data_IF_346808384406
#
_entry.id   IF_346808384406
#
_cell.length_a   1.000
_cell.length_b   1.000
_cell.length_c   1.000
_cell.angle_alpha   90.00
_cell.angle_beta   90.00
_cell.angle_gamma   90.00
#
_symmetry.space_group_name_H-M   'P 1'
#
loop_
_entity.id
_entity.type
_entity.pdbx_description
1 polymer ?
#
# COMPACT_ATOMS: atom_id res chain seq x y z
N UNK A 1 1.55 -48.48 -15.94
CA UNK A 1 1.59 -48.20 -14.53
C UNK A 1 2.72 -47.06 -14.60
N UNK A 2 2.41 -45.79 -15.48
CA UNK A 2 3.96 -45.02 -15.42
C UNK A 2 2.98 -43.64 -15.88
N UNK A 3 2.05 -42.98 -15.72
CA UNK A 3 1.30 -41.69 -16.59
C UNK A 3 0.80 -41.33 -15.03
N UNK A 4 0.22 -41.52 -14.31
CA UNK A 4 -0.45 -40.63 -12.36
C UNK A 4 0.41 -40.19 -11.86
N UNK A 5 2.04 -39.96 -12.04
CA UNK A 5 2.79 -39.29 -11.53
C UNK A 5 3.13 -38.05 -11.90
N UNK A 6 2.79 -37.40 -13.23
CA UNK A 6 3.17 -36.38 -13.49
C UNK A 6 2.32 -35.07 -12.95
N UNK A 7 0.89 -35.07 -13.32
CA UNK A 7 -0.15 -34.66 -12.96
C UNK A 7 -0.14 -33.52 -11.50
N UNK A 8 -0.17 -34.71 -10.89
CA UNK A 8 -0.10 -34.75 -8.90
C UNK A 8 0.96 -33.24 -9.31
N UNK A 9 2.20 -33.31 -9.41
CA UNK A 9 3.47 -32.17 -8.54
C UNK A 9 3.04 -30.89 -9.65
N UNK A 10 2.26 -31.11 -10.70
CA UNK A 10 1.93 -29.55 -11.59
C UNK A 10 0.98 -28.82 -10.35
N UNK A 11 0.09 -29.12 -9.92
CA UNK A 11 -0.84 -28.81 -9.41
C UNK A 11 -0.74 -28.15 -8.20
N UNK A 12 0.14 -28.81 -7.07
CA UNK A 12 0.79 -28.29 -5.95
C UNK A 12 1.68 -27.17 -6.18
N UNK A 13 2.25 -26.36 -7.25
CA UNK A 13 3.11 -25.44 -7.64
C UNK A 13 1.74 -23.76 -7.71
N UNK A 14 0.76 -24.38 -7.55
CA UNK A 14 -0.30 -23.09 -7.22
C UNK A 14 -0.30 -22.39 -5.73
N UNK A 15 0.39 -23.20 -4.71
CA UNK A 15 0.04 -22.52 -3.71
C UNK A 15 1.32 -21.93 -2.77
N UNK A 16 1.49 -20.87 -2.26
CA UNK A 16 2.56 -20.43 -1.97
C UNK A 16 3.34 -19.26 -2.72
N UNK A 17 3.18 -18.42 -3.68
CA UNK A 17 3.52 -17.13 -3.51
C UNK A 17 2.88 -16.11 -2.40
N UNK A 18 3.38 -16.47 -1.59
CA UNK A 18 3.19 -15.35 -0.05
C UNK A 18 3.87 -14.01 -0.32
N UNK A 19 3.04 -12.76 -1.57
CA UNK A 19 3.48 -11.67 -1.80
C UNK A 19 3.60 -11.04 -0.52
N UNK A 20 4.77 -10.71 -0.24
CA UNK A 20 5.27 -10.25 1.47
C UNK A 20 5.10 -8.95 1.37
N UNK A 21 4.44 -8.26 2.37
CA UNK A 21 3.98 -6.95 2.29
C UNK A 21 4.46 -6.18 2.69
N UNK A 22 5.07 -5.12 1.89
CA UNK A 22 6.23 -3.86 2.65
C UNK A 22 5.25 -2.77 3.42
N UNK A 23 3.86 -3.14 3.44
CA UNK A 23 3.06 -2.28 3.76
C UNK A 23 3.01 -1.72 5.31
N UNK A 24 3.94 -2.64 5.95
CA UNK A 24 4.39 -2.10 7.63
C UNK A 24 5.34 -2.90 8.01
N UNK A 25 6.21 -2.58 7.30
CA UNK A 25 8.16 -2.68 7.58
C UNK A 25 8.49 -1.28 8.17
N UNK A 26 8.66 -1.40 9.41
CA UNK A 26 8.75 -0.35 10.49
C UNK A 26 10.38 -0.04 10.01
N UNK A 27 10.44 1.55 10.31
CA UNK A 27 11.44 1.94 10.01
C UNK A 27 12.56 2.19 9.88
N UNK A 28 13.54 1.48 11.31
CA UNK A 28 14.88 1.42 11.96
C UNK A 28 16.14 1.88 10.66
N UNK A 29 17.42 1.39 11.37
CA UNK A 29 18.17 1.78 10.54
C UNK A 29 18.58 0.70 9.71
N UNK A 30 18.59 -0.41 9.94
CA UNK A 30 18.82 -1.89 8.94
C UNK A 30 17.73 -1.65 7.71
N UNK A 31 16.67 -1.40 8.30
CA UNK A 31 15.03 -0.93 7.56
C UNK A 31 15.84 0.13 6.11
N UNK A 32 16.15 0.84 7.02
CA UNK A 32 16.65 2.47 6.06
C UNK A 32 17.21 1.36 4.88
N UNK A 33 18.43 1.03 5.40
CA UNK A 33 19.52 0.44 4.27
C UNK A 33 18.70 -0.55 3.16
N UNK A 34 17.96 -1.46 3.75
CA UNK A 34 17.17 -2.48 3.01
C UNK A 34 16.10 -1.64 2.02
N UNK A 35 15.21 -0.59 2.35
CA UNK A 35 14.54 -0.03 1.63
C UNK A 35 15.44 0.99 0.81
N UNK A 36 16.41 1.72 0.59
CA UNK A 36 17.29 2.27 -0.57
C UNK A 36 18.16 1.29 -1.49
N UNK A 37 18.20 -0.34 -0.93
CA UNK A 37 18.74 -1.62 -1.82
C UNK A 37 17.84 -1.73 -2.37
N UNK A 38 16.05 -1.97 -2.16
CA UNK A 38 15.33 -1.94 -2.83
C UNK A 38 14.92 -0.87 -3.68
N UNK A 39 14.55 0.38 -3.09
CA UNK A 39 14.94 1.71 -4.73
C UNK A 39 15.86 1.29 -5.62
N UNK A 40 16.98 1.07 -4.94
CA UNK A 40 18.31 0.77 -6.42
C UNK A 40 17.82 -0.13 -7.19
N UNK A 41 17.35 -1.29 -6.48
CA UNK A 41 17.19 -2.33 -7.31
C UNK A 41 15.90 -2.35 -7.95
N UNK A 42 14.79 -1.51 -7.78
CA UNK A 42 13.48 -1.24 -8.49
C UNK A 42 13.58 -0.18 -9.32
N UNK A 43 14.96 0.98 -9.95
CA UNK A 43 15.22 1.57 -10.58
C UNK A 43 14.85 1.34 -12.39
N UNK A 44 13.80 2.38 -12.93
CA UNK A 44 12.72 2.22 -14.22
C UNK A 44 12.14 0.91 -14.15
N UNK A 45 11.14 0.22 -13.04
CA UNK A 45 10.87 -0.33 -12.81
C UNK A 45 9.02 0.71 -13.00
N UNK A 46 8.39 0.49 -13.04
CA UNK A 46 6.34 0.64 -12.96
C UNK A 46 6.46 0.98 -11.35
N UNK A 47 5.84 1.52 -10.78
CA UNK A 47 5.46 2.44 -10.04
C UNK A 47 4.21 0.44 -9.03
N UNK A 48 3.68 -0.10 -9.17
CA UNK A 48 2.72 -1.22 -9.71
C UNK A 48 3.69 -2.05 -9.06
N UNK A 49 4.82 -2.03 -9.72
CA UNK A 49 5.59 -3.21 -9.63
C UNK A 49 6.93 -3.17 -8.02
N UNK A 50 7.02 -1.85 -7.63
CA UNK A 50 7.69 -1.04 -6.65
C UNK A 50 6.64 -1.46 -5.68
N UNK A 51 5.33 -1.16 -5.73
CA UNK A 51 4.43 -1.34 -4.54
C UNK A 51 4.19 -2.61 -4.62
N UNK A 52 4.42 -4.07 -5.95
CA UNK A 52 3.97 -5.51 -5.15
C UNK A 52 2.62 -5.13 -4.76
N UNK A 53 2.38 -6.37 -3.25
CA UNK A 53 1.30 -6.42 -2.81
C UNK A 53 0.71 -4.96 -2.38
N UNK A 54 1.25 -3.98 -2.36
CA UNK A 54 0.72 -2.68 -2.10
C UNK A 54 -0.14 -2.33 -2.74
N UNK A 55 0.56 -2.71 -4.59
CA UNK A 55 -0.75 -2.06 -5.23
C UNK A 55 -1.86 -3.55 -5.26
N UNK A 56 -3.26 -2.87 -4.51
CA UNK A 56 -4.81 -3.99 -4.41
C UNK A 56 -5.37 -2.95 -5.65
N UNK A 57 -5.69 -4.27 -6.87
CA UNK A 57 -6.97 -3.83 -7.90
C UNK A 57 -7.46 -5.28 -7.70
N UNK A 58 -8.78 -4.19 -7.35
CA UNK A 58 -9.81 -5.56 -6.90
C UNK A 58 -10.87 -5.94 -8.45
N UNK A 59 -10.46 -5.31 -9.24
CA UNK A 59 -11.04 -5.32 -10.34
C UNK A 59 -12.06 -4.66 -10.96
N UNK A 60 -12.59 -4.22 -9.90
CA UNK A 60 -13.81 -3.33 -10.19
C UNK A 60 -13.34 -2.07 -11.05
N UNK A 61 -12.16 -2.33 -10.99
CA UNK A 61 -11.49 -0.33 -11.41
C UNK A 61 -10.76 0.59 -10.42
N UNK A 62 -11.18 0.48 -9.04
CA UNK A 62 -10.99 1.10 -7.62
C UNK A 62 -9.53 0.29 -7.48
N UNK A 63 -8.24 1.27 -7.91
CA UNK A 63 -7.35 1.03 -7.17
C UNK A 63 -6.81 1.86 -5.95
N UNK A 64 -5.98 0.63 -4.70
CA UNK A 64 -5.65 1.12 -3.45
C UNK A 64 -3.79 0.69 -3.49
N UNK A 65 -3.17 1.62 -3.47
CA UNK A 65 -1.73 2.25 -3.00
C UNK A 65 -1.75 2.40 -1.36
N UNK A 66 -0.65 1.41 -1.24
CA UNK A 66 -0.32 1.62 0.46
C UNK A 66 1.11 2.42 0.16
N UNK A 67 1.60 3.40 0.93
CA UNK A 67 2.84 3.52 1.12
C UNK A 67 3.59 3.73 2.43
N UNK A 68 3.74 2.55 2.85
CA UNK A 68 4.63 2.36 3.82
C UNK A 68 5.52 3.43 4.10
N UNK A 69 6.08 3.99 5.24
CA UNK A 69 7.70 4.36 5.79
C UNK A 69 9.08 3.83 4.85
N UNK A 70 8.76 2.20 4.69
CA UNK A 70 9.91 1.66 3.81
C UNK A 70 9.72 1.87 2.20
N UNK A 71 8.25 1.84 1.73
CA UNK A 71 8.03 2.31 0.69
C UNK A 71 8.58 3.75 0.23
N UNK A 72 8.02 4.61 0.80
CA UNK A 72 8.24 6.10 0.81
C UNK A 72 9.93 6.41 1.05
N UNK A 73 10.53 5.49 1.42
CA UNK A 73 12.35 6.05 1.50
C UNK A 73 12.47 4.76 -0.20
N UNK A 74 12.09 3.91 -0.37
CA UNK A 74 12.48 3.22 -1.56
C UNK A 74 12.17 4.18 -2.77
N UNK A 75 10.79 4.58 -3.02
CA UNK A 75 10.32 5.58 -3.78
C UNK A 75 11.14 6.77 -3.71
N UNK A 76 11.80 7.41 -3.33
CA UNK A 76 12.57 8.27 -3.18
C UNK A 76 14.12 7.80 -3.51
N UNK A 77 14.31 6.46 -3.54
CA UNK A 77 16.21 6.18 -4.05
C UNK A 77 16.00 5.57 -5.44
N UNK A 78 14.58 5.19 -6.00
CA UNK A 78 14.49 5.17 -7.00
C UNK A 78 14.95 6.47 -7.97
N UNK A 79 14.89 7.35 -8.11
CA UNK A 79 15.69 8.70 -8.92
C UNK A 79 16.72 8.86 -8.87
N UNK A 80 17.59 8.29 -7.59
CA UNK A 80 19.06 8.32 -7.97
C UNK A 80 19.69 7.97 -8.82
N UNK A 81 21.28 8.39 -8.72
CA UNK A 81 22.29 7.95 -9.80
C UNK A 81 22.68 6.68 -8.79
N UNK A 82 22.87 5.37 -8.88
CA UNK A 82 23.94 4.35 -8.64
C UNK A 82 25.04 4.63 -9.40
N UNK A 83 26.48 3.84 -9.09
CA UNK A 83 27.73 3.80 -8.81
C UNK A 83 27.65 1.91 -9.55
N UNK A 84 26.63 1.23 -9.54
CA UNK A 84 26.79 0.08 -8.90
C UNK A 84 27.82 -1.04 -7.76
N UNK A 85 28.05 0.02 -6.85
CA UNK A 85 28.82 -0.26 -5.63
C UNK A 85 27.40 -0.11 -4.77
N UNK A 86 26.71 -0.96 -4.25
CA UNK A 86 25.76 -1.08 -3.31
C UNK A 86 26.30 -0.87 -2.11
N UNK A 87 26.89 -0.92 -1.62
CA UNK A 87 27.11 -0.11 -0.35
C UNK A 87 27.94 1.09 -0.30
N UNK A 88 28.64 1.26 -1.44
CA UNK A 88 28.46 2.89 -1.20
C UNK A 88 27.70 4.18 -2.15
N UNK A 89 26.74 3.36 -2.86
CA UNK A 89 25.38 3.89 -3.01
C UNK A 89 24.89 4.26 -1.75
N UNK A 90 24.37 2.93 -1.09
CA UNK A 90 23.96 3.27 -0.01
C UNK A 90 24.40 4.31 0.97
N UNK A 91 25.58 4.35 1.17
CA UNK A 91 26.05 5.49 2.25
C UNK A 91 25.73 6.88 1.59
N UNK A 92 25.93 6.90 0.22
CA UNK A 92 25.89 8.26 -0.63
C UNK A 92 24.29 8.40 -0.74
N UNK A 93 23.40 7.65 -0.83
CA UNK A 93 21.89 7.83 -1.08
C UNK A 93 21.68 8.48 0.64
N UNK A 94 21.94 7.98 1.69
CA UNK A 94 21.11 7.73 2.97
C UNK A 94 22.27 9.60 3.12
N UNK A 95 23.08 9.97 3.21
CA UNK A 95 23.46 11.02 3.27
C UNK A 95 22.89 12.09 2.28
N UNK A 96 22.12 11.82 1.16
CA UNK A 96 21.77 13.01 0.38
C UNK A 96 20.53 13.11 0.50
N UNK A 97 19.66 11.92 0.82
CA UNK A 97 17.95 11.73 0.92
C UNK A 97 18.08 12.21 2.90
N UNK A 98 18.77 12.15 3.73
CA UNK A 98 18.99 12.14 5.76
C UNK A 98 17.88 12.92 5.75
N UNK A 99 17.65 14.12 5.37
CA UNK A 99 16.30 14.76 5.72
C UNK A 99 14.80 14.67 5.48
N UNK A 100 14.85 13.68 4.32
CA UNK A 100 13.77 13.19 3.62
C UNK A 100 13.43 11.36 4.63
N UNK A 101 14.73 10.83 5.12
CA UNK A 101 14.45 9.50 5.37
C UNK A 101 13.95 9.64 6.72
N UNK A 102 14.72 11.19 7.37
CA UNK A 102 14.57 11.64 9.44
C UNK A 102 13.01 12.21 9.33
N UNK A 103 12.55 12.95 8.41
CA UNK A 103 11.12 12.96 8.43
C UNK A 103 10.40 11.97 8.26
N UNK A 104 10.63 11.11 7.08
CA UNK A 104 9.65 9.79 6.82
C UNK A 104 9.51 9.23 8.16
N UNK A 105 10.77 9.12 8.91
CA UNK A 105 10.84 7.37 10.81
C UNK A 105 10.29 8.68 11.53
N UNK A 106 10.18 9.91 11.45
CA UNK A 106 9.87 11.07 12.72
C UNK A 106 8.31 11.01 12.26
N UNK A 107 7.70 11.12 11.57
CA UNK A 107 6.20 10.88 10.72
C UNK A 107 5.61 9.53 11.33
N UNK A 108 6.15 8.49 11.08
CA UNK A 108 5.84 7.12 11.05
C UNK A 108 4.57 6.75 10.59
N UNK A 109 3.95 7.37 9.06
CA UNK A 109 3.03 7.36 8.82
C UNK A 109 2.65 6.53 7.88
N UNK A 110 1.70 5.51 7.65
CA UNK A 110 1.77 4.77 6.40
C UNK A 110 -0.16 5.38 5.65
N UNK A 111 0.40 5.52 3.98
CA UNK A 111 -0.97 6.22 3.18
C UNK A 111 -1.19 5.01 2.40
N UNK A 112 -2.90 5.76 2.52
CA UNK A 112 -3.64 4.42 2.12
C UNK A 112 -3.96 5.56 0.26
N UNK A 113 -3.40 5.70 -0.42
CA UNK A 113 -3.89 6.05 -1.61
C UNK A 113 -4.77 5.16 -2.73
N UNK A 114 -6.24 6.14 -2.69
CA UNK A 114 -7.06 5.11 -3.42
C UNK A 114 -7.96 6.17 -4.65
N UNK A 115 -7.57 5.38 -5.97
CA UNK A 115 -8.28 5.60 -6.69
C UNK A 115 -10.03 5.29 -7.03
N UNK A 116 -10.88 6.13 -6.50
CA UNK A 116 -12.54 6.16 -6.11
C UNK A 116 -13.28 6.29 -7.78
N UNK A 117 -14.45 5.93 -7.86
CA UNK A 117 -15.02 6.40 -9.29
C UNK A 117 -16.88 6.00 -9.04
N UNK A 118 -17.03 7.11 -9.04
CA UNK A 118 -18.44 7.70 -8.68
C UNK A 118 -19.46 8.28 -10.15
N UNK A 119 -20.51 8.47 -9.58
CA UNK A 119 -21.69 9.22 -10.73
C UNK A 119 -21.89 10.64 -10.91
N UNK A 120 -21.32 10.79 -9.72
CA UNK A 120 -21.36 12.78 -9.25
C UNK A 120 -19.89 13.18 -9.13
N UNK A 121 -20.02 14.71 -9.23
CA UNK A 121 -19.00 15.16 -9.02
C UNK A 121 -18.30 15.61 -8.08
N UNK A 122 -19.14 15.76 -6.92
CA UNK A 122 -19.00 15.74 -5.34
C UNK A 122 -18.50 14.90 -4.56
N UNK A 123 -19.06 13.49 -4.96
CA UNK A 123 -18.78 12.45 -3.91
C UNK A 123 -17.21 12.21 -3.89
N UNK A 124 -16.75 12.75 -4.13
CA UNK A 124 -14.83 12.63 -3.51
C UNK A 124 -14.47 12.74 -2.30
N UNK A 125 -15.39 13.80 -1.82
CA UNK A 125 -15.51 14.17 -0.34
C UNK A 125 -16.42 13.41 0.65
N UNK A 126 -16.72 13.02 0.05
CA UNK A 126 -17.94 12.08 0.87
C UNK A 126 -17.68 10.58 1.50
N UNK A 127 -16.32 10.08 1.16
CA UNK A 127 -15.79 8.74 1.37
C UNK A 127 -15.22 8.90 2.85
N UNK A 128 -15.06 8.13 4.29
CA UNK A 128 -14.46 8.22 5.22
C UNK A 128 -14.23 7.15 5.16
N UNK A 129 -12.48 6.70 5.74
CA UNK A 129 -11.45 5.73 5.56
C UNK A 129 -11.68 5.17 7.36
N UNK A 130 -11.57 4.06 7.56
CA UNK A 130 -11.14 3.04 8.79
C UNK A 130 -10.78 2.08 8.47
N UNK A 131 -10.06 1.68 9.66
CA UNK A 131 -9.25 0.14 9.96
C UNK A 131 -9.93 -1.03 10.94
N UNK A 132 -10.19 -1.78 10.60
CA UNK A 132 -10.75 -2.92 11.96
C UNK A 132 -10.08 -4.19 11.43
N UNK A 133 -9.40 -4.45 12.85
CA UNK A 133 -9.10 -5.97 13.14
C UNK A 133 -9.61 -6.83 12.34
N UNK A 134 -9.59 -8.43 11.22
CA UNK A 134 -10.47 -9.08 10.76
C UNK A 134 -11.13 -9.54 11.30
N UNK A 135 -11.00 -9.99 12.82
CA UNK A 135 -11.66 -10.74 13.51
C UNK A 135 -12.48 -10.20 14.36
N UNK A 136 -12.22 -8.87 14.59
CA UNK A 136 -12.94 -7.86 15.48
C UNK A 136 -14.51 -7.35 14.27
N UNK A 137 -14.09 -7.59 12.26
CA UNK A 137 -15.30 -6.79 11.74
C UNK A 137 -16.64 -7.44 12.41
N UNK A 138 -17.28 -9.05 12.38
CA UNK A 138 -18.07 -9.13 12.65
C UNK A 138 -18.26 -8.77 14.19
N UNK A 139 -17.63 -8.81 15.02
CA UNK A 139 -17.60 -8.68 16.31
C UNK A 139 -18.18 -7.53 17.00
N UNK A 140 -19.12 -7.74 18.26
CA UNK A 140 -20.03 -6.30 18.87
C UNK A 140 -19.06 -5.54 19.37
N UNK A 141 -17.92 -5.64 20.02
CA UNK A 141 -16.47 -4.78 20.29
C UNK A 141 -15.62 -4.84 19.00
N UNK A 142 -15.86 -3.45 18.04
CA UNK A 142 -14.86 -3.40 16.69
C UNK A 142 -14.00 -2.14 17.15
N UNK A 143 -12.40 -2.88 16.92
CA UNK A 143 -11.49 -1.84 17.28
C UNK A 143 -11.24 -0.92 16.01
N UNK A 144 -12.18 -0.01 16.14
CA UNK A 144 -12.18 1.29 14.89
C UNK A 144 -10.62 1.98 14.93
N UNK A 145 -10.01 2.06 13.64
CA UNK A 145 -8.57 3.10 14.20
C UNK A 145 -9.25 3.97 12.95
N UNK A 146 -9.02 5.14 13.20
CA UNK A 146 -9.37 6.09 12.24
C UNK A 146 -8.19 7.06 11.33
N UNK A 147 -8.00 7.33 10.23
CA UNK A 147 -6.98 8.17 10.22
C UNK A 147 -6.48 9.41 10.81
N UNK A 148 -5.67 9.64 10.89
CA UNK A 148 -4.92 10.96 11.69
C UNK A 148 -5.62 12.39 10.78
N UNK A 149 -5.30 12.21 9.00
CA UNK A 149 -5.50 12.93 8.55
C UNK A 149 -5.91 12.17 7.00
N UNK A 150 -6.86 13.05 6.64
CA UNK A 150 -7.64 12.94 5.21
C UNK A 150 -6.94 14.14 3.92
N UNK A 151 -6.39 13.97 2.87
CA UNK A 151 -6.50 14.58 2.00
C UNK A 151 -7.36 13.99 0.75
N UNK A 152 -8.86 14.48 0.96
CA UNK A 152 -9.34 13.90 0.18
C UNK A 152 -9.63 15.29 -1.12
N UNK A 153 -9.91 14.93 -2.32
CA UNK A 153 -10.30 16.22 -3.57
C UNK A 153 -11.37 16.21 -3.25
N UNK A 154 -11.92 17.15 -3.23
CA UNK A 154 -13.52 18.29 -2.90
C UNK A 154 -14.39 18.04 -4.10
N UNK A 155 -13.54 17.96 -5.70
CA UNK A 155 -14.99 17.53 -6.27
C UNK A 155 -13.70 16.35 -7.33
N UNK A 156 -14.16 15.94 -8.01
CA UNK A 156 -14.04 14.41 -8.49
C UNK A 156 -13.65 15.10 -10.14
N UNK A 157 -12.64 14.41 -10.73
CA UNK A 157 -12.21 14.71 -11.91
C UNK A 157 -12.99 13.88 -13.25
N UNK A 158 -13.27 14.42 -14.23
CA UNK A 158 -14.15 13.56 -15.29
C UNK A 158 -12.84 12.64 -15.88
N UNK A 159 -13.79 11.26 -15.84
CA UNK A 159 -13.01 10.41 -16.48
C UNK A 159 -13.58 9.35 -17.64
N UNK A 160 -13.65 9.48 -18.62
CA UNK A 160 -13.89 8.99 -20.00
C UNK A 160 -13.77 7.52 -19.88
N UNK A 161 -12.59 7.06 -18.97
CA UNK A 161 -12.23 5.70 -19.29
C UNK A 161 -13.21 4.80 -18.58
N UNK A 162 -13.56 4.90 -17.66
CA UNK A 162 -15.03 4.44 -17.35
C UNK A 162 -16.58 4.75 -17.80
N UNK A 163 -17.33 4.56 -18.48
CA UNK A 163 -18.01 5.13 -18.91
C UNK A 163 -19.40 4.67 -17.97
N UNK A 164 -19.18 4.01 -17.12
CA UNK A 164 -21.05 3.55 -16.00
C UNK A 164 -20.22 4.51 -14.85
N UNK A 165 -19.33 5.35 -14.96
CA UNK A 165 -18.79 6.51 -13.40
C UNK A 165 -17.74 7.34 -13.85
N UNK A 166 -18.25 8.62 -14.59
CA UNK A 166 -18.02 9.35 -15.43
C UNK A 166 -16.87 10.42 -14.55
N UNK A 167 -17.25 10.27 -13.33
CA UNK A 167 -16.02 10.49 -12.53
C UNK A 167 -15.24 9.95 -11.76
N UNK A 168 -13.76 10.31 -11.15
CA UNK A 168 -12.87 9.61 -10.80
C UNK A 168 -12.46 10.57 -9.69
N UNK A 169 -11.66 10.28 -8.61
CA UNK A 169 -11.26 11.03 -7.28
C UNK A 169 -9.57 9.79 -6.83
N UNK A 170 -9.04 10.83 -6.06
CA UNK A 170 -7.88 10.14 -5.70
C UNK A 170 -7.88 10.79 -4.59
N UNK A 171 -7.73 9.57 -3.42
CA UNK A 171 -8.42 10.37 -1.76
C UNK A 171 -6.77 9.35 -1.33
N UNK A 172 -6.32 10.00 -0.11
CA UNK A 172 -5.05 10.06 0.55
C UNK A 172 -5.70 9.85 1.97
N UNK A 173 -5.83 8.79 2.71
CA UNK A 173 -6.14 8.12 4.07
C UNK A 173 -4.79 8.12 5.19
N UNK A 174 -4.23 8.52 6.12
CA UNK A 174 -2.66 8.90 6.28
C UNK A 174 -3.37 8.45 8.47
N UNK A 175 -2.58 7.06 8.01
CA UNK A 175 -2.70 6.34 9.57
C UNK A 175 -1.13 6.51 10.21
N UNK A 176 -1.20 6.58 11.64
CA UNK A 176 -0.16 6.20 12.15
C UNK A 176 0.25 4.37 12.18
N UNK A 177 1.55 4.32 11.83
CA UNK A 177 2.06 3.26 11.74
C UNK A 177 1.91 2.35 12.96
N UNK A 178 2.66 2.96 13.82
CA UNK A 178 2.26 2.17 15.23
C UNK A 178 0.72 1.77 15.70
N UNK A 179 -0.21 2.16 15.18
CA UNK A 179 -1.64 1.20 15.31
C UNK A 179 -2.05 0.36 14.37
N UNK A 180 -1.49 0.29 13.26
CA UNK A 180 -1.51 -0.72 12.46
C UNK A 180 -0.37 -2.10 12.44
N UNK A 181 0.52 -1.62 13.03
CA UNK A 181 1.82 -2.88 12.97
C UNK A 181 1.54 -3.83 13.81
N UNK A 182 0.77 -4.12 14.73
CA UNK A 182 0.04 -5.49 15.94
C UNK A 182 -1.13 -6.47 14.67
N UNK A 183 -1.38 -5.32 13.64
CA UNK A 183 -2.81 -6.36 13.01
C UNK A 183 -2.04 -7.32 11.97
N UNK A 184 -2.67 -8.37 11.99
CA UNK A 184 -1.49 -9.25 11.30
C UNK A 184 -2.69 -9.36 9.70
N UNK A 185 -3.73 -9.06 10.12
CA UNK A 185 -5.15 -9.15 8.90
C UNK A 185 -5.71 -7.91 9.49
N UNK A 186 -6.01 -7.60 9.09
CA UNK A 186 -7.06 -5.83 8.52
C UNK A 186 -7.94 -5.50 7.56
N UNK A 187 -9.53 -4.68 7.60
CA UNK A 187 -9.89 -4.57 6.44
C UNK A 187 -9.39 -2.86 6.60
N UNK A 188 -9.33 -2.29 5.36
CA UNK A 188 -9.36 -0.74 5.11
C UNK A 188 -10.81 -0.84 4.42
N UNK A 189 -11.68 0.28 5.43
CA UNK A 189 -13.03 0.31 5.03
C UNK A 189 -13.37 1.65 4.63
N UNK A 190 -13.63 1.75 3.21
CA UNK A 190 -14.23 3.29 2.93
C UNK A 190 -15.83 2.86 2.92
N UNK A 191 -16.49 4.17 3.99
CA UNK A 191 -17.51 3.87 3.77
C UNK A 191 -18.11 5.57 3.10
N UNK A 192 -19.50 5.58 2.22
CA UNK A 192 -19.79 6.92 1.40
C UNK A 192 -21.25 7.22 2.86
N UNK A 193 -21.73 8.21 2.42
CA UNK A 193 -23.02 8.69 3.22
C UNK A 193 -24.23 8.18 3.20
N UNK A 194 -24.15 7.10 2.28
CA UNK A 194 -25.43 6.07 2.35
C UNK A 194 -25.09 5.13 3.34
N UNK A 195 -24.27 4.90 3.93
CA UNK A 195 -23.39 4.10 4.67
C UNK A 195 -23.07 2.24 4.03
N UNK A 196 -22.92 2.69 2.51
CA UNK A 196 -22.10 1.80 1.70
C UNK A 196 -20.47 1.82 1.90
N UNK A 197 -20.28 0.27 2.05
CA UNK A 197 -18.86 0.08 2.21
C UNK A 197 -18.00 -0.94 1.00
N UNK A 198 -17.10 -0.14 0.65
CA UNK A 198 -16.14 -0.83 0.34
C UNK A 198 -15.04 -1.01 0.91
N UNK A 199 -14.12 -2.21 0.70
CA UNK A 199 -13.40 -2.88 2.12
C UNK A 199 -12.41 -4.08 1.15
N UNK A 200 -11.19 -3.49 1.46
CA UNK A 200 -10.32 -3.60 1.26
C UNK A 200 -9.37 -4.67 2.27
N UNK A 201 -9.18 -6.23 1.66
CA UNK A 201 -8.24 -6.95 2.66
C UNK A 201 -7.62 -7.28 2.61
N UNK A 202 -6.33 -6.22 4.08
CA UNK A 202 -4.60 -6.65 3.91
C UNK A 202 -4.49 -7.62 4.85
N UNK A 203 -3.63 -8.26 4.03
CA UNK A 203 -2.66 -9.10 4.87
C UNK A 203 -1.26 -8.53 4.93
N UNK A 204 -0.49 -8.08 6.47
CA UNK A 204 0.66 -7.47 7.04
C UNK A 204 1.51 -9.10 6.84
N UNK A 205 2.33 -10.20 6.41
CA UNK A 205 3.12 -10.90 6.31
C UNK A 205 4.40 -9.35 6.81
N UNK A 206 5.13 -9.99 7.44
CA UNK A 206 6.43 -9.07 7.66
C UNK A 206 7.60 -9.52 6.67
N UNK A 207 8.06 -9.05 6.30
CA UNK A 207 9.08 -9.39 5.31
C UNK A 207 10.63 -10.39 6.17
N UNK A 208 10.40 -10.49 7.32
CA UNK A 208 11.73 -10.90 7.82
C UNK A 208 10.94 -12.04 9.06
#
# INVERSE_FOLDING_TARGET
>A
MRILSIFALSITLFILSTTFSFALIKLDEESVDLAIKYGIQSKDMPTKNILSSNWLNDGTGRILNIYSPFIQVALKTTDQNSTGKMEEDIKTIKKRLYSKIDRIKEKNEVRFLIALYGDTEDFANNYKAQIVDINEYEGQKKKIIKPKKTNAQKVAEKDNFFPAHPFSAVNCYIFKFDNLFDLKEYYFILTNETGEEVKYKINNNEIF
#
